data_IF_451123215416
#
_entry.id   IF_451123215416
#
_cell.length_a   1.000
_cell.length_b   1.000
_cell.length_c   1.000
_cell.angle_alpha   90.00
_cell.angle_beta   90.00
_cell.angle_gamma   90.00
#
_symmetry.space_group_name_H-M   'P 1'
#
loop_
_entity.id
_entity.type
_entity.pdbx_description
1 polymer ?
#
# COMPACT_ATOMS: atom_id res chain seq x y z
N UNK A 1 19.40 -11.04 -13.16
CA UNK A 1 20.53 -10.98 -12.50
C UNK A 1 21.74 -10.78 -13.25
N UNK A 2 21.45 -10.70 -14.56
CA UNK A 2 22.91 -9.99 -15.18
C UNK A 2 23.49 -7.97 -15.43
N UNK A 3 22.34 -7.75 -14.76
CA UNK A 3 22.73 -6.24 -14.56
C UNK A 3 23.57 -5.96 -12.98
N UNK A 4 22.96 -6.97 -11.87
CA UNK A 4 23.67 -6.78 -11.12
C UNK A 4 25.47 -7.45 -10.93
N UNK A 5 25.80 -8.60 -11.75
CA UNK A 5 26.51 -9.08 -12.50
C UNK A 5 27.67 -8.19 -12.84
N UNK A 6 26.58 -7.21 -13.74
CA UNK A 6 28.18 -6.44 -14.12
C UNK A 6 27.83 -5.00 -13.53
N UNK A 7 26.84 -4.38 -12.83
CA UNK A 7 27.04 -3.06 -12.59
C UNK A 7 27.92 -3.41 -10.78
N UNK A 8 27.81 -4.16 -9.83
CA UNK A 8 27.80 -4.51 -8.37
C UNK A 8 26.56 -4.07 -7.93
N UNK A 9 26.06 -5.04 -6.59
CA UNK A 9 24.72 -5.36 -5.91
C UNK A 9 24.76 -3.38 -5.09
N UNK A 10 25.85 -3.06 -4.80
CA UNK A 10 25.97 -2.09 -4.43
C UNK A 10 25.37 -0.64 -5.10
N UNK A 11 26.16 -0.62 -6.56
CA UNK A 11 25.54 0.31 -7.15
C UNK A 11 23.92 0.18 -8.02
N UNK A 12 23.71 -1.25 -8.30
CA UNK A 12 22.32 -1.30 -8.88
C UNK A 12 21.00 -1.12 -7.71
N UNK A 13 21.61 -1.74 -6.38
CA UNK A 13 20.47 -0.95 -5.15
C UNK A 13 20.33 0.73 -5.35
N UNK A 14 21.42 1.56 -5.39
CA UNK A 14 21.71 2.78 -5.20
C UNK A 14 20.52 3.26 -6.59
N UNK A 15 20.74 2.73 -7.63
CA UNK A 15 20.44 3.20 -8.96
C UNK A 15 18.73 2.70 -8.56
N UNK A 16 18.06 2.21 -8.28
CA UNK A 16 16.95 1.21 -8.14
C UNK A 16 16.05 2.07 -7.07
N UNK A 17 16.70 2.42 -5.66
CA UNK A 17 16.40 3.48 -5.00
C UNK A 17 15.93 4.85 -5.26
N UNK A 18 16.89 5.09 -6.08
CA UNK A 18 16.97 6.66 -6.80
C UNK A 18 15.99 7.06 -7.85
N UNK A 19 15.61 5.63 -8.67
CA UNK A 19 14.20 5.33 -9.20
C UNK A 19 13.18 5.16 -9.07
N UNK A 20 13.58 5.16 -7.43
CA UNK A 20 11.67 4.61 -6.54
C UNK A 20 11.62 5.96 -6.26
N UNK A 21 12.43 6.84 -5.69
CA UNK A 21 12.48 8.09 -5.17
C UNK A 21 11.84 9.13 -5.94
N UNK A 22 12.30 8.88 -7.63
CA UNK A 22 12.23 9.94 -8.72
C UNK A 22 10.06 9.38 -8.90
N UNK A 23 10.53 8.27 -9.07
CA UNK A 23 8.73 7.96 -9.34
C UNK A 23 8.16 8.31 -7.84
N UNK A 24 8.21 8.12 -6.95
CA UNK A 24 7.40 8.58 -6.28
C UNK A 24 7.57 10.48 -5.98
N UNK A 25 8.36 11.18 -6.08
CA UNK A 25 8.49 12.52 -6.51
C UNK A 25 7.31 12.61 -8.04
N UNK A 26 7.81 12.14 -9.12
CA UNK A 26 6.22 12.65 -10.14
C UNK A 26 5.53 12.28 -9.55
N UNK A 27 4.80 11.38 -8.61
CA UNK A 27 3.45 10.96 -8.38
C UNK A 27 2.89 12.09 -7.25
N UNK A 28 3.55 12.68 -6.64
CA UNK A 28 3.72 13.57 -6.25
C UNK A 28 3.54 14.92 -6.56
N UNK A 29 4.36 15.54 -7.67
CA UNK A 29 4.06 16.88 -7.98
C UNK A 29 3.18 16.63 -9.10
N UNK A 30 2.81 15.69 -9.75
CA UNK A 30 1.21 15.12 -10.91
C UNK A 30 0.61 15.53 -9.94
N UNK A 31 -0.24 15.27 -8.91
CA UNK A 31 -1.30 15.15 -8.21
C UNK A 31 -1.62 16.59 -7.64
N UNK A 32 -0.27 17.31 -7.53
CA UNK A 32 -0.42 18.61 -6.68
C UNK A 32 -0.29 19.68 -7.91
N UNK A 33 -0.10 19.02 -9.60
CA UNK A 33 -0.53 20.25 -10.31
C UNK A 33 -1.67 19.74 -11.14
N UNK A 34 -2.40 19.02 -10.84
CA UNK A 34 -3.47 18.81 -11.64
C UNK A 34 -4.79 19.46 -11.08
N UNK A 35 -5.18 20.04 -11.65
CA UNK A 35 -6.80 20.91 -11.08
C UNK A 35 -7.80 19.03 -11.17
N UNK A 36 -8.34 19.11 -9.85
CA UNK A 36 -8.96 18.15 -10.14
C UNK A 36 -10.71 17.85 -10.61
N UNK A 37 -10.99 16.89 -11.32
CA UNK A 37 -12.30 17.09 -11.85
C UNK A 37 -12.81 15.79 -11.27
N UNK A 38 -14.56 15.96 -10.67
CA UNK A 38 -14.93 14.82 -9.67
C UNK A 38 -15.55 14.13 -11.27
N UNK A 39 -15.82 13.03 -10.90
CA UNK A 39 -16.32 11.46 -11.58
C UNK A 39 -17.21 11.13 -10.91
N UNK A 40 -17.32 11.24 -9.56
CA UNK A 40 -18.58 10.88 -8.86
C UNK A 40 -18.20 11.09 -7.63
N UNK A 41 -19.34 11.04 -6.69
CA UNK A 41 -19.61 11.59 -5.63
C UNK A 41 -19.46 10.98 -4.58
N UNK A 42 -18.18 10.67 -3.70
CA UNK A 42 -18.45 9.86 -2.70
C UNK A 42 -19.41 10.02 -1.68
N UNK A 43 -19.95 8.95 -1.21
CA UNK A 43 -20.64 9.42 0.16
C UNK A 43 -20.48 9.64 1.36
N UNK A 44 -20.11 10.24 1.95
CA UNK A 44 -20.04 10.28 3.22
C UNK A 44 -19.90 9.57 4.22
N UNK A 45 -21.22 8.47 4.39
CA UNK A 45 -21.72 7.81 5.13
C UNK A 45 -20.26 6.99 5.04
N UNK A 46 -19.53 6.11 3.91
CA UNK A 46 -18.55 5.41 3.84
C UNK A 46 -16.60 5.81 4.62
N UNK A 47 -17.23 7.25 5.20
CA UNK A 47 -15.85 7.17 5.92
C UNK A 47 -15.51 6.49 7.30
N UNK A 48 -16.12 5.93 7.83
CA UNK A 48 -15.67 5.07 8.76
C UNK A 48 -15.43 3.54 8.04
N UNK A 49 -16.05 3.24 7.14
CA UNK A 49 -15.61 2.45 6.35
C UNK A 49 -14.76 2.16 5.87
N UNK A 50 -14.03 3.13 5.20
CA UNK A 50 -12.91 4.06 4.73
C UNK A 50 -11.55 3.50 5.73
N UNK A 51 -11.99 4.52 7.05
CA UNK A 51 -10.89 4.31 7.83
C UNK A 51 -10.89 3.15 8.35
N UNK A 52 -11.79 2.13 8.87
CA UNK A 52 -12.07 0.52 9.10
C UNK A 52 -10.52 -0.06 7.73
N UNK A 53 -11.00 0.51 6.72
CA UNK A 53 -10.01 -0.53 5.30
C UNK A 53 -8.78 -0.18 5.11
N UNK A 54 -8.50 0.92 5.61
CA UNK A 54 -6.85 1.12 6.13
C UNK A 54 -6.39 1.27 7.09
N UNK A 55 -6.91 0.44 8.02
CA UNK A 55 -6.37 0.00 9.49
C UNK A 55 -6.32 -1.33 8.94
N UNK A 56 -6.95 -2.22 8.22
CA UNK A 56 -6.91 -3.57 7.73
C UNK A 56 -5.54 -3.25 7.29
N UNK A 57 -5.39 -2.42 5.73
CA UNK A 57 -4.43 -2.31 4.72
C UNK A 57 -3.07 -1.84 5.29
N UNK A 58 -2.83 -1.15 6.23
CA UNK A 58 -1.78 -0.81 7.12
C UNK A 58 -1.32 -2.13 8.05
N UNK A 59 -2.17 -3.00 8.67
CA UNK A 59 -1.45 -3.76 9.26
C UNK A 59 -1.17 -4.85 8.47
N UNK A 60 -1.76 -5.34 7.18
CA UNK A 60 -1.51 -6.21 6.29
C UNK A 60 0.04 -5.78 5.46
N UNK A 61 0.17 -4.53 5.19
CA UNK A 61 1.23 -4.27 4.89
C UNK A 61 2.63 -4.07 5.78
N UNK A 62 2.49 -4.06 7.27
CA UNK A 62 3.26 -4.28 8.22
C UNK A 62 3.29 -5.69 8.27
N UNK A 63 2.38 -6.07 8.33
CA UNK A 63 2.69 -8.29 8.20
C UNK A 63 3.45 -8.56 7.11
N UNK A 64 3.50 -7.98 6.25
CA UNK A 64 4.30 -8.40 4.89
C UNK A 64 5.59 -8.34 5.09
N UNK A 65 6.09 -7.46 6.18
CA UNK A 65 7.46 -6.81 6.43
C UNK A 65 8.06 -7.70 7.81
N UNK A 66 7.21 -8.16 9.00
CA UNK A 66 7.27 -9.05 10.08
C UNK A 66 6.99 -10.29 9.65
N UNK A 67 7.78 -11.38 9.98
CA UNK A 67 7.80 -12.54 9.89
C UNK A 67 6.75 -13.26 10.76
N UNK A 68 5.23 -13.23 10.27
CA UNK A 68 4.48 -14.03 11.37
C UNK A 68 2.96 -14.94 10.72
N UNK A 69 2.32 -15.47 11.49
CA UNK A 69 1.64 -16.57 10.97
C UNK A 69 0.70 -15.71 9.94
N UNK A 70 0.12 -14.61 10.07
CA UNK A 70 -0.28 -13.84 8.68
C UNK A 70 0.18 -13.86 7.41
N UNK A 71 1.79 -14.03 7.20
CA UNK A 71 2.67 -14.86 6.04
C UNK A 71 2.30 -16.18 5.44
N UNK A 72 1.53 -16.82 6.82
CA UNK A 72 0.91 -18.72 6.44
C UNK A 72 -0.42 -18.62 5.70
N UNK A 73 -1.00 -17.40 5.88
CA UNK A 73 -2.89 -17.36 5.92
C UNK A 73 -2.96 -16.90 4.46
N UNK A 74 -2.13 -15.52 4.03
CA UNK A 74 -1.87 -14.82 2.92
C UNK A 74 -0.41 -15.03 2.42
N UNK A 75 -0.34 -15.41 0.80
CA UNK A 75 0.67 -15.42 0.53
C UNK A 75 1.44 -13.60 -0.32
N UNK A 76 0.06 -12.80 -0.09
CA UNK A 76 0.59 -11.91 -0.63
C UNK A 76 0.03 -10.36 0.22
N UNK A 77 0.42 -10.38 1.24
CA UNK A 77 0.02 -9.38 2.37
C UNK A 77 0.34 -7.89 2.22
N UNK A 78 0.99 -7.80 1.14
CA UNK A 78 2.13 -6.32 0.59
C UNK A 78 0.81 -6.00 -0.45
N UNK A 79 0.51 -6.96 -1.50
CA UNK A 79 -0.41 -6.38 -2.77
C UNK A 79 -1.63 -6.35 -1.99
N UNK A 80 -1.83 -7.45 -1.07
CA UNK A 80 -3.33 -7.17 -0.53
C UNK A 80 -3.35 -5.87 -0.07
N UNK A 81 -2.37 -5.68 1.26
CA UNK A 81 -2.48 -4.09 1.36
C UNK A 81 -2.81 -2.85 0.75
N UNK A 82 -1.99 -2.95 -0.43
CA UNK A 82 -2.01 -2.46 -1.82
C UNK A 82 -3.85 -2.16 -2.64
N UNK A 83 -3.97 -3.12 -2.68
CA UNK A 83 -5.44 -3.67 -2.79
C UNK A 83 -6.58 -2.88 -2.18
N UNK A 84 -6.41 -3.28 -1.08
CA UNK A 84 -7.46 -2.86 -0.17
C UNK A 84 -7.30 -1.38 -0.02
N UNK A 85 -6.20 -0.68 0.23
CA UNK A 85 -5.84 0.78 0.82
C UNK A 85 -6.51 1.38 -0.77
N UNK A 86 -6.36 1.23 -2.01
CA UNK A 86 -6.96 1.40 -3.29
C UNK A 86 -8.41 1.52 -3.13
N UNK A 87 -9.09 0.12 -2.82
CA UNK A 87 -10.27 0.35 -2.33
C UNK A 87 -10.47 1.37 -1.72
N UNK A 88 -10.44 1.32 -0.48
CA UNK A 88 -10.61 2.10 0.74
C UNK A 88 -10.59 3.47 0.61
N UNK A 89 -9.34 4.31 -0.31
CA UNK A 89 -9.36 5.96 -0.87
C UNK A 89 -10.57 6.04 -2.13
N UNK A 90 -10.52 5.11 -2.94
CA UNK A 90 -11.81 5.53 -3.94
C UNK A 90 -12.98 4.76 -3.70
N UNK A 91 -13.48 4.88 -2.50
CA UNK A 91 -14.45 4.98 -1.27
C UNK A 91 -14.92 6.30 -0.58
N UNK A 92 -13.90 6.99 -0.97
CA UNK A 92 -14.23 8.58 0.01
C UNK A 92 -13.44 9.28 -1.07
N UNK A 93 -12.70 8.92 -2.40
CA UNK A 93 -12.66 10.42 -3.35
C UNK A 93 -12.96 9.79 -4.37
N UNK A 94 -13.62 10.97 -5.26
CA UNK A 94 -14.30 10.65 -6.48
C UNK A 94 -13.84 11.41 -7.56
N UNK A 95 -12.60 12.41 -7.54
CA UNK A 95 -12.43 13.13 -8.48
C UNK A 95 -11.16 12.52 -9.36
N UNK A 96 -10.29 12.44 -10.74
CA UNK A 96 -10.37 11.74 -11.62
C UNK A 96 -8.27 11.54 -11.37
N UNK A 97 -7.76 12.46 -10.95
CA UNK A 97 -6.51 12.17 -10.27
C UNK A 97 -6.57 11.04 -8.98
N UNK A 98 -7.64 11.36 -7.87
CA UNK A 98 -7.80 9.93 -6.89
C UNK A 98 -7.69 8.71 -7.68
N UNK A 99 -8.87 8.66 -8.67
CA UNK A 99 -9.26 7.41 -9.76
C UNK A 99 -7.82 6.52 -10.10
N UNK A 100 -7.00 7.98 -10.98
CA UNK A 100 -5.67 7.46 -11.92
C UNK A 100 -4.71 6.88 -10.72
N UNK A 101 -4.47 7.63 -9.20
CA UNK A 101 -3.72 7.22 -8.70
C UNK A 101 -3.90 5.68 -7.51
N UNK A 102 -4.80 6.01 -7.11
CA UNK A 102 -5.90 4.61 -6.60
C UNK A 102 -5.68 3.56 -7.27
N UNK A 103 -6.68 3.65 -8.46
CA UNK A 103 -6.81 2.57 -9.50
C UNK A 103 -6.18 1.93 -10.55
N UNK A 104 -4.74 3.18 -10.68
CA UNK A 104 -3.52 2.32 -11.12
C UNK A 104 -2.78 1.76 -10.32
N UNK A 105 -2.45 1.87 -8.93
CA UNK A 105 -1.70 1.20 -7.93
C UNK A 105 -2.54 -0.40 -7.63
N UNK A 106 -3.60 -0.52 -7.53
CA UNK A 106 -4.84 -1.27 -7.35
C UNK A 106 -4.51 -2.31 -8.43
N UNK A 107 -5.12 -1.69 -9.67
CA UNK A 107 -4.77 -2.18 -10.96
C UNK A 107 -3.53 -3.34 -10.89
N UNK A 108 -1.96 -2.08 -10.71
CA UNK A 108 -0.90 -2.71 -10.85
C UNK A 108 -0.53 -4.35 -9.42
N UNK A 109 -1.19 -4.13 -8.21
CA UNK A 109 -1.15 -4.75 -7.34
C UNK A 109 -2.09 -6.07 -7.72
N UNK A 110 -2.74 -5.90 -8.27
CA UNK A 110 -3.68 -7.34 -9.50
C UNK A 110 -2.41 -8.11 -10.34
N UNK A 111 -1.92 -7.31 -10.75
CA UNK A 111 -0.96 -7.82 -11.78
C UNK A 111 0.03 -8.36 -11.16
N UNK A 112 0.70 -8.06 -10.80
CA UNK A 112 2.04 -8.37 -9.67
C UNK A 112 1.70 -9.64 -9.17
N UNK A 113 0.25 -9.86 -8.68
CA UNK A 113 0.21 -10.77 -7.90
C UNK A 113 -0.27 -12.10 -9.02
N UNK A 114 -0.82 -11.61 -10.40
CA UNK A 114 -0.96 -13.18 -11.28
C UNK A 114 0.66 -13.24 -11.72
N UNK A 115 1.89 -12.03 -11.97
CA UNK A 115 2.76 -12.28 -11.91
C UNK A 115 4.01 -13.08 -11.05
N UNK A 116 3.57 -12.85 -10.12
CA UNK A 116 4.61 -13.72 -8.85
C UNK A 116 4.32 -14.94 -9.18
N UNK A 117 3.03 -15.41 -8.93
CA UNK A 117 2.51 -16.64 -8.90
C UNK A 117 2.92 -17.30 -10.17
N UNK A 118 2.37 -16.59 -11.75
CA UNK A 118 3.14 -17.51 -12.58
C UNK A 118 4.52 -17.69 -12.92
N UNK A 119 5.38 -16.39 -11.95
CA UNK A 119 6.90 -16.83 -11.93
C UNK A 119 7.47 -17.48 -10.75
N UNK A 120 6.93 -17.80 -9.82
CA UNK A 120 7.28 -18.26 -8.81
C UNK A 120 6.73 -19.81 -8.43
N UNK A 121 5.42 -20.01 -8.97
CA UNK A 121 4.83 -21.73 -9.30
C UNK A 121 3.70 -21.87 -7.81
N UNK A 122 3.70 -22.72 -7.21
CA UNK A 122 3.39 -23.44 -5.96
C UNK A 122 3.69 -22.53 -4.68
N UNK A 123 2.97 -22.15 -3.96
CA UNK A 123 3.25 -21.35 -2.89
C UNK A 123 3.26 -22.43 -1.66
N UNK A 124 4.57 -22.45 -1.41
CA UNK A 124 5.40 -23.17 0.36
C UNK A 124 5.00 -22.23 1.16
N UNK A 125 4.07 -22.94 2.00
CA UNK A 125 3.72 -21.64 3.36
C UNK A 125 4.99 -21.92 4.54
N UNK A 126 5.11 -20.95 4.37
CA UNK A 126 6.02 -20.47 5.82
C UNK A 126 5.74 -21.48 6.91
N UNK A 127 6.93 -21.94 7.85
CA UNK A 127 6.68 -22.18 9.10
C UNK A 127 6.09 -21.50 9.93
N UNK A 128 4.93 -22.45 10.62
CA UNK A 128 4.54 -21.71 12.03
C UNK A 128 5.48 -20.95 12.81
N UNK A 129 5.07 -19.51 13.18
CA UNK A 129 6.05 -18.66 14.29
C UNK A 129 4.95 -18.36 15.30
N UNK A 130 4.65 -19.07 15.43
CA UNK A 130 3.16 -18.91 16.47
C UNK A 130 2.24 -17.97 16.65
N UNK A 131 1.24 -17.42 17.61
CA UNK A 131 0.35 -16.95 17.78
C UNK A 131 0.91 -15.88 18.42
N UNK A 132 1.91 -15.67 18.84
CA UNK A 132 1.94 -13.67 19.53
C UNK A 132 2.95 -13.31 18.59
N UNK A 133 3.32 -14.24 17.14
CA UNK A 133 4.22 -13.14 16.49
C UNK A 133 2.85 -12.44 15.54
N UNK A 134 1.81 -12.70 15.75
CA UNK A 134 0.63 -11.94 14.95
C UNK A 134 0.32 -10.83 15.91
N UNK A 135 0.29 -10.62 16.75
CA UNK A 135 0.27 -9.53 18.02
C UNK A 135 1.12 -8.31 17.07
N UNK A 136 2.48 -8.48 16.80
CA UNK A 136 3.46 -7.88 16.69
C UNK A 136 2.85 -6.72 15.08
N UNK A 137 2.68 -7.70 14.13
CA UNK A 137 1.97 -6.40 12.90
C UNK A 137 0.83 -5.62 13.80
N UNK A 138 -0.09 -6.02 14.54
CA UNK A 138 -1.26 -5.63 14.91
C UNK A 138 -1.23 -4.55 15.54
N UNK A 139 0.05 -4.37 16.44
CA UNK A 139 -0.12 -3.41 17.18
C UNK A 139 0.87 -2.50 16.73
N UNK A 140 1.64 -2.95 16.05
CA UNK A 140 2.04 -1.57 15.11
C UNK A 140 1.81 -0.97 13.82
N UNK A 141 1.02 -1.91 13.45
CA UNK A 141 -0.09 -1.46 12.65
C UNK A 141 -1.23 -0.70 13.09
N UNK A 142 -1.57 -0.68 14.36
CA UNK A 142 -2.56 0.28 14.79
C UNK A 142 -1.70 1.41 15.07
N UNK A 143 -0.68 1.56 15.80
CA UNK A 143 0.27 2.91 16.38
C UNK A 143 0.69 3.53 14.88
N UNK A 144 0.93 2.74 13.58
CA UNK A 144 1.25 3.66 12.76
C UNK A 144 -0.05 3.89 11.93
N UNK A 145 -1.18 3.11 12.21
CA UNK A 145 -2.31 3.84 11.39
C UNK A 145 -2.85 4.72 12.59
N UNK A 146 -2.57 5.59 13.75
CA UNK A 146 -3.22 6.61 14.49
C UNK A 146 -1.88 7.38 14.47
N UNK A 147 -0.82 7.26 13.83
CA UNK A 147 0.01 8.39 13.50
C UNK A 147 -0.59 8.98 11.90
N UNK A 148 -1.20 7.64 11.09
CA UNK A 148 -1.52 8.35 9.86
C UNK A 148 -2.74 8.86 9.98
N UNK A 149 -3.82 8.56 10.64
CA UNK A 149 -5.11 9.25 10.71
C UNK A 149 -4.61 10.37 11.55
N UNK A 150 -3.83 11.07 12.23
CA UNK A 150 -3.56 12.03 12.98
C UNK A 150 -2.60 13.15 11.98
N UNK A 151 -1.48 13.05 11.60
CA UNK A 151 -0.94 13.45 10.27
C UNK A 151 -1.29 13.23 9.38
N UNK A 152 -2.68 12.75 8.39
CA UNK A 152 -3.38 12.59 7.30
C UNK A 152 -3.09 13.50 6.35
N UNK A 153 -3.85 14.99 7.17
CA UNK A 153 -3.87 15.99 6.54
C UNK A 153 -2.48 17.13 5.71
N UNK A 154 -1.07 16.21 6.61
CA UNK A 154 0.19 16.65 6.05
C UNK A 154 0.79 15.88 5.32
N UNK A 155 0.16 14.56 5.22
CA UNK A 155 0.68 13.89 4.58
C UNK A 155 -0.40 13.64 2.92
N UNK A 156 -1.23 13.69 2.83
CA UNK A 156 -2.44 13.67 1.99
C UNK A 156 -3.17 15.27 1.69
N UNK A 157 -2.80 16.19 2.41
CA UNK A 157 -3.81 17.47 2.01
C UNK A 157 -4.64 17.29 2.48
N UNK A 158 -5.42 15.99 2.95
CA UNK A 158 -7.26 16.22 3.34
C UNK A 158 -6.97 16.17 4.82
N UNK A 159 -7.57 16.39 5.40
CA UNK A 159 -8.63 16.37 6.69
C UNK A 159 -9.09 15.00 7.24
N UNK A 160 -9.12 14.07 7.66
CA UNK A 160 -10.15 13.32 8.40
C UNK A 160 -10.98 13.42 9.24
N UNK A 161 -10.90 13.77 10.20
CA UNK A 161 -11.39 13.91 11.10
C UNK A 161 -11.39 15.80 11.34
N UNK A 162 -12.48 16.47 10.89
CA UNK A 162 -12.33 18.14 11.05
C UNK A 162 -13.19 18.22 12.66
N UNK A 163 -12.57 19.34 13.62
CA UNK A 163 -12.82 19.68 14.59
C UNK A 163 -14.06 20.74 14.10
#
# INVERSE_FOLDING_TARGET
QSLITRLGEGVYKGVFALLILASLALIVLGWRSSTPELVYLAPAALRHVTMLLMLIAIILFVASAIPSDIKRWLRHPQMLAVIVWSIAHLLSNGEDRSLLLFGGLGLWAVLEILFINRRDGDWLRPAPTGWMRVLIPLIVGVVVYAVVVYFHAYLAGVALITA
#
